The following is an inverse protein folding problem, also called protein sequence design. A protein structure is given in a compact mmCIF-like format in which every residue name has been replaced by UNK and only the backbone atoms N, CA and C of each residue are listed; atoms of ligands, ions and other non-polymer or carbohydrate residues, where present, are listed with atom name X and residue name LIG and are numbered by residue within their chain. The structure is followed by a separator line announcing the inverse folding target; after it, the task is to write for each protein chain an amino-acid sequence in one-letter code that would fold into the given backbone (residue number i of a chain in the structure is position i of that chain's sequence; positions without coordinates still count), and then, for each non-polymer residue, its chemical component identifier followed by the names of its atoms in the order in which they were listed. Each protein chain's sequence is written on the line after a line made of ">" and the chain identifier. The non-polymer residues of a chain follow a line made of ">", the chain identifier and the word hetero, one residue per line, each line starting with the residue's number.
data_IF_274894459357
#
_entry.id   IF_274894459357
#
_cell.length_a   1.000
_cell.length_b   1.000
_cell.length_c   1.000
_cell.angle_alpha   90.00
_cell.angle_beta   90.00
_cell.angle_gamma   90.00
#
_symmetry.space_group_name_H-M   'P 1'
#
loop_
_entity.id
_entity.type
_entity.pdbx_description
1 polymer ?
#
# COMPACT_ATOMS: atom_id res chain seq x y z
N UNK A 1 -3.81 -0.01 21.46
CA UNK A 1 -4.59 1.91 22.00
C UNK A 1 -5.12 1.70 20.10
N UNK A 2 -6.19 1.84 19.91
CA UNK A 2 -6.48 2.29 18.93
C UNK A 2 -6.27 3.80 18.33
N UNK A 3 -5.64 3.30 16.94
CA UNK A 3 -5.16 4.46 16.14
C UNK A 3 -6.83 5.55 15.38
N UNK A 4 -6.54 6.26 15.77
CA UNK A 4 -7.98 7.33 15.45
C UNK A 4 -7.74 7.93 14.13
N UNK A 5 -8.17 6.98 13.11
CA UNK A 5 -7.92 7.51 11.59
C UNK A 5 -8.85 8.70 11.30
N UNK A 6 -7.91 10.03 10.61
CA UNK A 6 -9.46 11.12 10.58
C UNK A 6 -9.84 10.84 9.39
N UNK A 7 -10.05 11.46 8.62
CA UNK A 7 -10.92 11.62 6.95
C UNK A 7 -10.39 12.87 7.16
N UNK A 8 -9.63 12.90 5.73
CA UNK A 8 -9.73 13.82 4.75
C UNK A 8 -10.68 14.71 4.46
N UNK A 9 -10.52 16.16 4.09
CA UNK A 9 -11.41 17.26 4.40
C UNK A 9 -12.35 16.75 2.28
N UNK A 10 -11.05 16.34 1.93
CA UNK A 10 -11.57 16.16 0.18
C UNK A 10 -10.83 14.92 -0.40
N UNK A 11 -10.72 14.96 -1.25
CA UNK A 11 -10.21 13.70 -2.15
C UNK A 11 -9.09 14.05 -3.39
N UNK A 12 -8.93 15.62 -3.44
CA UNK A 12 -8.24 15.79 -4.17
C UNK A 12 -6.31 15.45 -4.41
N UNK A 13 -5.87 14.88 -5.54
CA UNK A 13 -4.65 15.19 -5.96
C UNK A 13 -4.49 13.64 -5.11
N UNK A 14 -5.22 13.06 -4.12
CA UNK A 14 -4.94 11.79 -3.41
C UNK A 14 -4.09 10.79 -4.47
N UNK A 15 -2.78 10.22 -4.03
CA UNK A 15 -2.42 8.89 -4.21
C UNK A 15 -2.05 8.56 -2.63
N UNK A 16 -1.97 7.60 -2.59
CA UNK A 16 -1.48 6.68 -1.62
C UNK A 16 -1.03 4.98 -2.32
N UNK A 17 0.09 4.38 -1.92
CA UNK A 17 0.54 2.83 -2.15
C UNK A 17 0.90 2.13 -0.97
N UNK A 18 0.08 0.94 -1.08
CA UNK A 18 0.24 -0.15 -0.07
C UNK A 18 -0.01 -1.37 -0.05
N UNK A 19 -0.68 -2.03 0.98
CA UNK A 19 -1.31 -3.42 1.28
C UNK A 19 -2.89 -3.24 0.69
N UNK A 20 -3.66 -3.71 -0.28
CA UNK A 20 -4.89 -3.95 -0.51
C UNK A 20 -5.06 -5.34 0.20
N UNK A 21 -6.28 -5.55 0.37
CA UNK A 21 -6.75 -6.73 1.09
C UNK A 21 -8.39 -7.09 0.07
N UNK A 22 -9.11 -7.81 0.45
CA UNK A 22 -10.87 -7.78 -0.07
C UNK A 22 -11.25 -8.57 1.32
N UNK A 23 -12.54 -8.41 1.12
CA UNK A 23 -13.41 -8.96 2.35
C UNK A 23 -14.57 -9.84 1.88
N UNK A 24 -14.76 -10.81 2.94
CA UNK A 24 -15.52 -12.03 2.12
C UNK A 24 -16.65 -12.12 2.68
N UNK A 25 -17.45 -13.38 1.80
CA UNK A 25 -18.82 -13.24 1.55
C UNK A 25 -19.87 -12.84 3.15
N UNK A 26 -19.35 -12.82 4.20
CA UNK A 26 -19.81 -12.95 5.46
C UNK A 26 -20.86 -11.38 5.56
N UNK A 27 -19.99 -10.63 4.67
CA UNK A 27 -20.30 -9.01 5.20
C UNK A 27 -21.70 -9.00 4.22
N UNK A 28 -21.81 -9.96 3.11
CA UNK A 28 -22.65 -9.23 1.96
C UNK A 28 -24.25 -9.28 2.50
N UNK A 29 -24.66 -8.03 2.26
CA UNK A 29 -25.96 -7.54 2.58
C UNK A 29 -25.65 -6.80 3.96
N UNK A 30 -25.32 -6.54 4.36
CA UNK A 30 -24.71 -6.02 5.63
C UNK A 30 -24.72 -4.56 5.30
N UNK A 31 -25.05 -3.32 6.26
CA UNK A 31 -24.84 -1.92 5.97
C UNK A 31 -23.65 -1.65 5.80
N UNK A 32 -22.61 -1.03 4.78
CA UNK A 32 -21.84 0.33 4.93
C UNK A 32 -22.11 1.15 5.68
N UNK A 33 -20.46 1.97 5.85
CA UNK A 33 -20.53 3.05 6.49
C UNK A 33 -21.27 3.94 5.95
N UNK A 34 -21.49 4.03 4.55
CA UNK A 34 -22.14 5.22 4.05
C UNK A 34 -23.95 4.45 4.02
N UNK A 35 -24.16 3.72 4.72
CA UNK A 35 -25.29 3.31 4.75
C UNK A 35 -26.16 2.06 3.62
N UNK A 36 -25.12 1.81 2.61
CA UNK A 36 -25.68 0.85 1.29
C UNK A 36 -25.82 -0.70 1.98
N UNK A 37 -26.12 -1.28 1.24
CA UNK A 37 -26.22 -2.79 1.29
C UNK A 37 -24.90 -3.12 0.64
N UNK A 38 -24.06 -3.77 1.24
CA UNK A 38 -23.03 -4.10 0.72
C UNK A 38 -22.91 -5.34 -0.05
N UNK A 39 -22.62 -5.37 -1.46
CA UNK A 39 -22.73 -6.19 -2.40
C UNK A 39 -21.38 -6.66 -2.80
N UNK A 40 -20.84 -8.13 -2.56
CA UNK A 40 -19.52 -8.30 -2.53
C UNK A 40 -19.42 -8.35 -4.22
N UNK A 41 -20.50 -8.17 -5.34
CA UNK A 41 -19.79 -8.54 -6.94
C UNK A 41 -19.45 -7.37 -7.26
N UNK A 42 -20.17 -6.23 -6.74
CA UNK A 42 -19.97 -4.95 -6.87
C UNK A 42 -18.58 -4.14 -6.99
N UNK A 43 -18.37 -2.76 -8.22
CA UNK A 43 -16.92 -2.17 -7.86
C UNK A 43 -16.68 -1.39 -7.02
N UNK A 44 -16.95 -2.01 -5.68
CA UNK A 44 -16.89 -1.37 -3.95
C UNK A 44 -15.27 -1.25 -3.33
N UNK A 45 -15.07 -0.57 -2.56
CA UNK A 45 -14.10 -1.01 -1.38
C UNK A 45 -14.27 0.26 -0.17
N UNK A 46 -13.69 -0.18 0.60
CA UNK A 46 -13.32 0.15 2.09
C UNK A 46 -12.20 1.21 2.51
N UNK A 47 -11.94 1.99 2.63
CA UNK A 47 -10.81 3.02 2.92
C UNK A 47 -10.42 4.24 4.44
N UNK A 48 -9.66 3.47 5.18
CA UNK A 48 -9.33 4.34 5.99
C UNK A 48 -9.37 5.90 6.15
N UNK A 49 -9.14 6.60 5.17
CA UNK A 49 -9.03 8.13 5.48
C UNK A 49 -10.10 9.00 4.30
N UNK A 50 -10.11 8.11 3.21
CA UNK A 50 -10.92 9.09 2.03
C UNK A 50 -12.34 9.84 1.95
N UNK A 51 -12.38 10.57 2.06
CA UNK A 51 -14.33 10.91 2.06
C UNK A 51 -15.50 9.91 1.95
N UNK A 52 -16.40 9.74 2.07
CA UNK A 52 -17.46 8.84 1.64
C UNK A 52 -18.36 9.93 0.75
N UNK A 53 -18.83 8.86 -0.40
CA UNK A 53 -18.41 8.44 -0.99
C UNK A 53 -17.59 9.23 -1.98
N UNK A 54 -15.99 8.35 -2.68
CA UNK A 54 -15.11 8.53 -3.48
C UNK A 54 -14.99 7.91 -4.79
N UNK A 55 -14.89 7.97 -5.86
CA UNK A 55 -14.17 7.24 -6.81
C UNK A 55 -12.84 7.31 -7.45
N UNK A 56 -12.38 6.22 -6.65
CA UNK A 56 -10.36 5.63 -6.80
C UNK A 56 -10.22 4.98 -8.22
N UNK A 57 -9.26 5.04 -8.83
CA UNK A 57 -8.45 3.90 -9.47
C UNK A 57 -7.62 3.04 -8.23
N UNK A 58 -7.27 1.78 -8.75
CA UNK A 58 -6.77 0.94 -8.06
C UNK A 58 -6.00 0.47 -8.70
N UNK A 59 -4.27 0.07 -8.54
CA UNK A 59 -3.68 -0.19 -10.15
C UNK A 59 -2.82 -1.73 -9.16
N UNK A 60 -2.53 -2.72 -9.61
CA UNK A 60 -1.87 -3.67 -9.22
C UNK A 60 -0.36 -3.06 -9.45
N UNK A 61 0.64 -3.32 -8.28
CA UNK A 61 1.64 -2.67 -8.82
C UNK A 61 2.53 -4.17 -9.46
N UNK A 62 2.04 -5.13 -9.13
CA UNK A 62 3.23 -6.44 -9.67
C UNK A 62 2.30 -6.66 -11.24
N UNK A 63 1.19 -6.27 -11.73
CA UNK A 63 0.94 -6.53 -12.94
C UNK A 63 0.62 -5.25 -13.69
N UNK A 64 0.60 -4.22 -12.82
CA UNK A 64 -0.11 -3.16 -13.95
C UNK A 64 -1.43 -3.08 -14.02
N UNK A 65 -2.26 -4.19 -13.99
CA UNK A 65 -3.21 -3.79 -13.68
C UNK A 65 -4.00 -2.87 -13.12
N UNK A 66 -5.33 -2.29 -13.57
CA UNK A 66 -6.28 -1.13 -12.75
C UNK A 66 -7.98 -1.59 -12.77
N UNK A 67 -8.56 -0.87 -11.82
CA UNK A 67 -9.43 -0.94 -12.16
C UNK A 67 -9.97 0.59 -11.34
N UNK A 68 -11.46 0.51 -11.77
CA UNK A 68 -11.95 1.99 -10.95
C UNK A 68 -13.10 1.23 -9.76
N UNK A 69 -12.97 1.44 -8.86
CA UNK A 69 -14.16 1.77 -7.64
C UNK A 69 -14.42 2.74 -7.05
N UNK A 70 -15.52 2.67 -6.31
CA UNK A 70 -16.36 3.33 -5.23
C UNK A 70 -15.97 3.31 -4.13
N UNK A 71 -15.37 4.12 -3.28
CA UNK A 71 -15.36 4.10 -2.21
C UNK A 71 -16.80 4.57 -1.20
N UNK A 72 -17.31 3.05 -0.54
CA UNK A 72 -18.43 3.23 0.03
C UNK A 72 -18.32 3.34 1.84
N UNK A 73 -17.32 2.63 1.95
CA UNK A 73 -17.25 2.08 3.28
C UNK A 73 -15.60 2.18 3.94
N UNK A 74 -15.45 1.68 5.92
CA UNK A 74 -14.37 2.55 6.22
C UNK A 74 -14.14 1.30 6.39
N UNK A 75 -12.51 1.62 6.69
CA UNK A 75 -11.73 0.32 7.27
C UNK A 75 -10.66 0.00 6.00
N UNK A 76 -9.48 -0.75 5.91
CA UNK A 76 -9.34 -1.77 6.74
C UNK A 76 -8.65 -0.91 8.19
N UNK A 77 -9.24 -1.64 9.59
CA UNK A 77 -8.76 -0.71 11.18
C UNK A 77 -7.31 -1.89 10.75
N UNK A 78 -6.86 -2.80 9.88
CA UNK A 78 -5.42 -3.67 9.86
C UNK A 78 -4.43 -2.84 9.79
N UNK A 79 -3.18 -2.81 10.41
CA UNK A 79 -2.04 -2.16 9.87
C UNK A 79 -0.98 -2.59 8.67
N UNK A 80 -0.38 -2.01 8.49
CA UNK A 80 0.30 -1.78 6.79
C UNK A 80 -1.07 -2.41 5.42
N UNK A 81 -2.59 -2.25 5.90
CA UNK A 81 -3.37 -2.52 5.04
C UNK A 81 -3.86 -0.84 4.89
N UNK A 82 -4.49 -0.42 3.01
CA UNK A 82 -4.82 0.86 3.32
C UNK A 82 -6.42 1.06 2.43
N UNK A 83 -6.13 0.03 2.06
CA UNK A 83 -7.85 -0.59 0.79
C UNK A 83 -8.41 -2.13 1.23
N UNK A 84 -9.81 -2.41 1.64
CA UNK A 84 -10.29 -3.32 0.99
C UNK A 84 -11.02 -3.63 0.41
N UNK A 85 -11.04 -4.06 -0.79
CA UNK A 85 -11.98 -4.15 -2.10
C UNK A 85 -13.03 -5.35 -1.72
N UNK A 86 -13.99 -5.06 -2.46
CA UNK A 86 -14.85 -6.03 -2.58
C UNK A 86 -14.40 -7.24 -3.26
N UNK A 87 -15.03 -8.77 -3.33
CA UNK A 87 -14.64 -10.07 -4.33
C UNK A 87 -14.57 -9.21 -5.95
N UNK A 88 -15.15 -9.12 -6.59
CA UNK A 88 -15.88 -8.40 -7.36
C UNK A 88 -14.71 -7.72 -7.91
N UNK A 89 -13.92 -6.88 -7.38
CA UNK A 89 -13.15 -5.48 -7.49
C UNK A 89 -11.88 -6.85 -7.38
N UNK A 90 -11.84 -7.54 -6.25
CA UNK A 90 -10.41 -8.09 -6.02
C UNK A 90 -10.18 -8.97 -7.61
N UNK A 91 -10.96 -9.56 -7.64
CA UNK A 91 -11.36 -10.56 -8.79
C UNK A 91 -11.13 -9.96 -10.15
N UNK A 92 -11.65 -8.82 -10.24
CA UNK A 92 -11.15 -8.00 -11.62
C UNK A 92 -9.26 -7.79 -11.54
N UNK A 93 -9.41 -7.47 -10.17
CA UNK A 93 -7.78 -6.44 -10.10
C UNK A 93 -6.84 -8.04 -10.16
N UNK A 94 -6.91 -9.05 -9.87
CA UNK A 94 -6.54 -10.57 -9.93
C UNK A 94 -5.96 -11.03 -8.77
N UNK A 95 -6.07 -10.59 -8.03
CA UNK A 95 -5.40 -11.13 -6.67
C UNK A 95 -6.55 -12.00 -5.57
N UNK A 96 -7.54 -12.50 -6.01
CA UNK A 96 -8.66 -13.17 -4.83
C UNK A 96 -7.91 -14.37 -4.50
N UNK A 97 -7.15 -15.14 -5.64
CA UNK A 97 -6.65 -15.92 -5.06
C UNK A 97 -5.12 -15.76 -3.95
N UNK A 98 -4.42 -14.67 -4.13
CA UNK A 98 -3.38 -13.88 -3.10
C UNK A 98 -3.99 -13.84 -1.89
N UNK A 99 -4.97 -13.38 -2.00
CA UNK A 99 -5.70 -12.91 -0.77
C UNK A 99 -5.53 -11.06 -0.62
N UNK A 100 -4.07 -10.44 -1.09
CA UNK A 100 -3.22 -9.75 -0.83
C UNK A 100 -2.94 -9.46 -1.74
N UNK A 101 -2.84 -7.45 -2.50
CA UNK A 101 -1.87 -7.42 -3.57
C UNK A 101 -1.44 -6.24 -2.77
N UNK A 102 -0.11 -5.79 -3.19
CA UNK A 102 0.37 -3.94 -3.18
C UNK A 102 -0.13 -3.49 -4.80
N UNK A 103 -0.54 -2.46 -4.26
CA UNK A 103 -1.99 -1.54 -4.62
C UNK A 103 -0.96 0.13 -4.90
N UNK A 104 -1.67 0.36 -5.29
CA UNK A 104 -1.37 2.16 -5.92
C UNK A 104 -3.03 2.37 -5.94
N UNK A 105 -3.61 3.53 -5.20
CA UNK A 105 -4.90 3.96 -4.80
C UNK A 105 -4.61 5.23 -5.25
N UNK A 106 -5.32 5.62 -6.24
CA UNK A 106 -5.81 7.39 -6.54
C UNK A 106 -7.16 8.03 -6.90
N UNK A 107 -7.18 8.41 -5.92
CA UNK A 107 -8.78 9.64 -6.03
C UNK A 107 -8.69 9.87 -7.45
N UNK A 108 -10.27 10.33 -8.09
CA UNK A 108 -10.26 10.42 -9.47
C UNK A 108 -11.20 11.30 -8.92
N UNK A 109 -11.55 12.78 -9.57
CA UNK A 109 -12.20 13.99 -9.36
C UNK A 109 -13.22 13.64 -10.25
N UNK A 110 -13.38 13.11 -11.40
CA UNK A 110 -14.44 12.82 -11.85
C UNK A 110 -14.07 11.05 -12.09
N UNK A 111 -15.31 10.65 -12.62
CA UNK A 111 -15.59 9.03 -12.62
C UNK A 111 -15.01 8.52 -14.41
N UNK A 112 -15.46 9.71 -15.09
CA UNK A 112 -14.46 10.08 -16.36
C UNK A 112 -12.83 9.49 -17.02
N UNK A 113 -12.05 10.21 -15.78
CA UNK A 113 -11.13 9.79 -16.28
C UNK A 113 -10.25 8.32 -16.23
N UNK A 114 -11.22 7.90 -16.13
CA UNK A 114 -11.28 6.09 -16.15
C UNK A 114 -10.25 5.38 -16.82
N UNK A 115 -10.13 6.61 -18.22
CA UNK A 115 -9.39 5.15 -19.31
C UNK A 115 -8.45 6.08 -19.61
N UNK A 116 -7.01 4.90 -19.90
CA UNK A 116 -5.62 5.68 -20.40
C UNK A 116 -4.53 5.48 -19.79
N UNK A 117 -4.31 4.77 -18.45
CA UNK A 117 -3.19 5.08 -17.89
C UNK A 117 -2.18 3.44 -17.96
N UNK A 118 -1.07 3.97 -19.08
CA UNK A 118 -0.27 2.35 -19.30
C UNK A 118 0.09 1.80 -18.35
N UNK A 119 0.11 0.53 -18.29
CA UNK A 119 0.55 -0.16 -16.97
C UNK A 119 1.76 0.31 -17.36
N UNK A 120 2.31 0.21 -15.56
CA UNK A 120 3.40 1.19 -15.08
C UNK A 120 4.52 -0.09 -15.35
N UNK A 121 5.83 0.56 -15.75
CA UNK A 121 7.13 -0.44 -16.13
C UNK A 121 7.35 -1.49 -14.79
N UNK A 122 8.21 -2.41 -14.76
CA UNK A 122 8.50 -3.35 -13.86
C UNK A 122 8.92 -2.03 -12.42
N UNK A 123 8.12 -2.53 -11.56
CA UNK A 123 8.77 -1.27 -10.64
C UNK A 123 9.28 -2.50 -9.69
N UNK A 124 10.35 -1.68 -8.97
CA UNK A 124 10.70 -2.52 -8.39
C UNK A 124 10.32 -2.11 -6.93
N UNK A 125 9.89 -2.94 -5.48
CA UNK A 125 9.24 -2.40 -4.55
C UNK A 125 10.16 -2.62 -3.22
N UNK A 126 10.06 -1.98 -2.17
CA UNK A 126 10.98 -1.84 -1.03
C UNK A 126 10.25 -1.39 -0.07
N UNK A 127 10.25 -2.14 1.11
CA UNK A 127 9.72 -1.50 2.59
C UNK A 127 10.82 -0.74 3.45
N UNK A 128 10.26 0.69 3.29
CA UNK A 128 10.53 1.21 4.10
C UNK A 128 10.55 1.50 5.46
N UNK A 129 11.71 0.66 6.29
CA UNK A 129 11.10 0.61 8.07
C UNK A 129 12.19 1.38 8.74
N UNK A 130 13.08 2.66 7.86
CA UNK A 130 13.39 3.84 8.99
C UNK A 130 14.14 4.74 7.83
N UNK A 131 14.18 6.30 8.70
CA UNK A 131 15.05 7.31 7.60
C UNK A 131 15.51 7.45 9.11
N UNK A 132 17.12 8.10 8.92
CA UNK A 132 18.12 8.15 10.05
C UNK A 132 18.91 9.43 9.79
N UNK A 133 19.20 10.76 10.30
CA UNK A 133 20.14 11.50 10.16
C UNK A 133 21.85 11.36 9.95
N UNK A 134 22.14 9.85 11.06
CA UNK A 134 22.74 9.56 10.62
C UNK A 134 23.30 7.92 10.41
N UNK A 135 24.04 7.43 10.02
CA UNK A 135 24.34 6.52 9.01
C UNK A 135 24.82 5.29 10.27
N UNK A 136 25.58 5.45 11.45
CA UNK A 136 25.25 4.96 12.39
C UNK A 136 24.05 4.00 12.71
N UNK A 137 23.03 5.14 12.99
CA UNK A 137 21.48 4.61 13.64
C UNK A 137 20.72 3.69 12.39
N UNK A 138 21.24 4.23 11.09
CA UNK A 138 20.60 3.32 10.05
C UNK A 138 21.23 1.59 9.91
N UNK A 139 22.20 1.57 10.19
CA UNK A 139 23.52 0.64 10.00
C UNK A 139 23.00 -0.42 11.53
N UNK A 140 22.90 0.00 12.78
CA UNK A 140 22.44 -0.52 13.68
C UNK A 140 20.87 -0.71 13.89
N UNK A 141 20.27 -0.44 12.79
CA UNK A 141 18.70 -0.99 12.52
C UNK A 141 18.69 -2.33 11.44
N UNK A 142 19.92 -2.14 10.39
CA UNK A 142 19.81 -2.96 9.65
C UNK A 142 20.98 -4.24 10.10
N UNK A 143 21.30 -4.25 11.31
CA UNK A 143 22.06 -5.42 11.71
C UNK A 143 20.76 -5.93 12.81
N UNK A 144 19.81 -5.43 12.94
CA UNK A 144 18.97 -5.69 13.61
C UNK A 144 17.85 -6.49 13.31
N UNK A 145 17.56 -5.97 11.90
CA UNK A 145 16.72 -6.63 11.23
C UNK A 145 17.03 -8.17 10.42
N UNK A 146 18.79 -7.65 10.21
CA UNK A 146 19.42 -8.90 9.63
C UNK A 146 19.49 -10.00 10.69
N UNK A 147 19.07 -9.43 12.15
CA UNK A 147 18.86 -10.71 12.78
C UNK A 147 17.92 -11.80 13.15
N UNK A 148 16.59 -10.55 12.90
CA UNK A 148 15.45 -11.11 12.37
C UNK A 148 15.24 -12.43 11.32
N UNK A 149 16.41 -12.31 10.55
CA UNK A 149 16.46 -13.37 9.81
C UNK A 149 15.63 -12.26 8.38
N UNK A 150 15.77 -11.49 8.43
CA UNK A 150 14.93 -10.32 7.57
C UNK A 150 16.59 -9.76 6.39
N UNK A 151 16.71 -10.53 5.28
CA UNK A 151 17.80 -10.45 4.03
C UNK A 151 16.94 -9.22 3.59
N UNK A 152 18.35 -8.57 1.91
CA UNK A 152 18.38 -7.89 1.56
C UNK A 152 18.25 -6.39 2.12
N UNK A 153 18.62 -6.10 3.10
CA UNK A 153 18.74 -4.72 3.80
C UNK A 153 19.49 -3.80 2.86
N UNK A 154 18.64 -2.83 2.50
CA UNK A 154 19.73 -1.73 1.86
C UNK A 154 19.91 -0.19 2.66
N UNK A 155 20.53 0.37 2.67
CA UNK A 155 20.83 1.60 3.05
C UNK A 155 20.75 2.56 2.08
N UNK A 156 20.06 3.42 1.77
CA UNK A 156 20.47 4.24 0.71
C UNK A 156 20.16 5.81 1.91
N UNK A 157 21.49 6.95 0.93
CA UNK A 157 21.82 8.12 1.76
C UNK A 157 20.98 9.17 0.07
N UNK A 158 19.87 9.85 1.03
CA UNK A 158 18.98 10.49 0.57
C UNK A 158 19.45 11.94 0.84
N UNK A 159 20.63 12.62 -0.13
CA UNK A 159 20.68 14.16 -0.17
C UNK A 159 19.59 15.28 -0.52
N UNK A 160 18.43 14.65 -1.04
CA UNK A 160 17.66 15.83 -1.30
C UNK A 160 16.44 15.71 0.04
N UNK A 161 16.44 14.95 0.97
CA UNK A 161 15.88 14.86 2.18
C UNK A 161 16.65 16.34 2.63
N UNK A 162 15.71 17.37 3.55
CA UNK A 162 16.48 18.30 4.51
C UNK A 162 15.73 17.75 5.82
N UNK A 163 16.59 17.81 6.77
CA UNK A 163 17.96 17.27 6.63
C UNK A 163 18.02 16.39 6.01
N UNK A 164 19.29 15.52 5.30
CA UNK A 164 19.90 14.63 4.42
C UNK A 164 19.86 13.06 5.15
N UNK A 165 19.03 12.44 4.77
CA UNK A 165 18.73 11.08 5.83
C UNK A 165 19.25 10.00 5.25
N UNK A 166 19.64 8.99 5.87
CA UNK A 166 19.59 7.81 5.59
C UNK A 166 18.26 6.44 5.68
N UNK A 167 17.70 6.48 4.45
CA UNK A 167 16.88 5.41 4.40
C UNK A 167 17.05 3.89 4.35
N UNK A 168 16.34 3.32 5.43
CA UNK A 168 16.76 1.82 5.76
C UNK A 168 15.52 1.73 4.87
N UNK A 169 15.51 0.43 3.70
CA UNK A 169 15.14 -0.25 3.00
C UNK A 169 15.22 -1.71 3.02
N UNK A 170 14.14 -2.64 3.22
CA UNK A 170 14.06 -4.21 3.12
C UNK A 170 13.67 -4.45 1.61
N UNK A 171 13.97 -4.94 0.67
CA UNK A 171 14.00 -6.05 -0.98
C UNK A 171 14.65 -5.90 -1.73
N UNK A 172 14.68 -6.33 -3.45
CA UNK A 172 13.14 -6.04 -3.69
C UNK A 172 12.17 -7.20 -2.75
N UNK A 173 11.11 -6.03 -2.88
CA UNK A 173 9.50 -7.07 -2.24
C UNK A 173 8.96 -7.40 -3.37
N UNK A 174 8.86 -9.44 -3.04
CA UNK A 174 7.79 -9.24 -4.60
C UNK A 174 6.69 -9.25 -4.66
N UNK A 175 5.51 -9.65 -3.35
CA UNK A 175 4.29 -9.53 -3.30
C UNK A 175 3.89 -9.28 -1.48
N UNK A 176 2.84 -9.39 -1.37
CA UNK A 176 2.36 -8.44 0.02
C UNK A 176 2.72 -9.06 1.23
N UNK A 177 3.05 -10.33 0.62
CA UNK A 177 3.19 -11.79 1.75
C UNK A 177 4.70 -11.20 2.17
N UNK A 178 5.37 -11.01 1.39
CA UNK A 178 6.44 -10.57 1.49
C UNK A 178 6.76 -8.90 2.48
N UNK A 179 6.28 -8.06 2.18
CA UNK A 179 5.72 -6.76 2.60
C UNK A 179 5.05 -7.23 3.82
N UNK A 180 4.20 -8.33 4.17
CA UNK A 180 3.46 -8.33 6.00
C UNK A 180 4.85 -8.68 6.66
N UNK A 181 5.38 -10.15 6.02
CA UNK A 181 6.48 -10.38 7.12
C UNK A 181 7.54 -8.98 7.54
N UNK A 182 8.19 -8.29 6.90
CA UNK A 182 9.00 -7.05 6.77
C UNK A 182 7.99 -6.19 7.80
N UNK A 183 6.78 -6.05 7.96
CA UNK A 183 5.92 -5.08 9.05
C UNK A 183 6.03 -6.12 10.22
N UNK A 184 6.08 -7.42 9.98
CA UNK A 184 5.43 -8.31 11.56
C UNK A 184 7.31 -8.09 11.94
N UNK A 185 8.04 -8.11 11.03
CA UNK A 185 9.79 -8.00 11.94
C UNK A 185 9.49 -6.58 12.65
N UNK A 186 9.23 -5.26 11.58
CA UNK A 186 9.80 -4.13 12.43
C UNK A 186 8.90 -3.94 13.57
N UNK A 187 7.77 -4.35 13.78
CA UNK A 187 6.74 -4.32 14.74
C UNK A 187 7.13 -4.88 15.73
N UNK A 188 7.57 -5.64 15.68
CA UNK A 188 8.54 -6.58 17.10
C UNK A 188 9.55 -5.59 17.88
N UNK A 189 10.29 -4.67 16.92
CA UNK A 189 11.42 -4.02 17.16
C UNK A 189 10.69 -2.56 17.66
N UNK A 190 9.23 -2.71 18.20
CA UNK A 190 8.73 -1.09 18.54
C UNK A 190 9.35 -0.18 17.36
N UNK A 191 9.12 -0.17 16.26
CA UNK A 191 9.76 0.76 15.04
C UNK A 191 8.30 1.00 14.07
N UNK A 192 8.46 2.45 14.05
CA UNK A 192 7.10 3.08 13.32
C UNK A 192 6.90 2.05 11.80
N UNK A 193 6.06 2.50 11.42
CA UNK A 193 5.28 1.29 10.58
C UNK A 193 6.19 1.62 8.85
N UNK A 194 6.32 0.23 8.46
CA UNK A 194 6.87 0.10 7.36
C UNK A 194 6.65 0.91 6.19
N UNK A 195 6.74 1.45 5.36
CA UNK A 195 6.19 2.18 4.41
C UNK A 195 6.76 1.43 2.54
N UNK A 196 5.17 1.22 2.54
CA UNK A 196 5.41 0.62 0.62
C UNK A 196 6.51 1.73 -0.19
N UNK A 197 7.54 1.57 -0.70
CA UNK A 197 8.00 2.72 -1.61
C UNK A 197 9.06 1.56 -3.02
N UNK A 198 7.88 2.16 -3.89
CA UNK A 198 8.36 1.85 -5.40
C UNK A 198 9.12 3.01 -6.20
N UNK A 199 10.35 2.07 -6.82
CA UNK A 199 11.22 2.79 -7.83
C UNK A 199 11.16 2.24 -9.03
N UNK A 200 11.27 2.84 -10.10
CA UNK A 200 11.72 2.54 -11.29
C UNK A 200 12.52 1.73 -10.67
N UNK A 201 12.78 1.05 -12.06
CA UNK A 201 13.86 -0.19 -12.03
C UNK A 201 15.11 1.06 -13.04
N UNK A 202 15.81 1.14 -12.00
CA UNK A 202 17.03 1.98 -12.79
C UNK A 202 17.74 1.06 -13.61
N UNK A 203 17.86 1.19 -15.18
CA UNK A 203 18.32 0.85 -15.73
C UNK A 203 20.08 0.98 -15.56
N UNK A 204 20.57 0.70 -14.62
CA UNK A 204 21.89 0.46 -14.63
C UNK A 204 22.77 0.06 -15.72
N UNK A 205 23.55 1.16 -16.63
CA UNK A 205 24.38 0.68 -17.34
C UNK A 205 25.28 -0.66 -16.82
N UNK A 206 24.97 -1.65 -17.51
CA UNK A 206 25.94 -2.36 -17.09
C UNK A 206 27.68 -2.05 -17.14
N UNK A 207 28.53 -2.12 -16.17
CA UNK A 207 29.51 -1.60 -16.46
C UNK A 207 30.64 -2.87 -17.89
#
# INVERSE_FOLDING_TARGET
>A
MGERYHVLDDSAGYVEQGVASWYGREFHGRRTSNGEPYDMYAMTAAHKTLPLPTTARVTNLATGKSIVVRINDRGPFKKGRIIDLSYGAARELGFVTAGTAMVEVQALADATAAAGAAPPPTRTMYAQVGAFGQRQNAEDLKRQLEKQGIGNVVIRYDAGAVPALYRVRVGPVADAAAFDAVVTAVGRLRLGEPRLVVEARDSHPGG
#
